data_IF_624030647059
#
_entry.id   IF_624030647059
#
_cell.length_a   1.000
_cell.length_b   1.000
_cell.length_c   1.000
_cell.angle_alpha   90.00
_cell.angle_beta   90.00
_cell.angle_gamma   90.00
#
_symmetry.space_group_name_H-M   'P 1'
#
loop_
_entity.id
_entity.type
_entity.pdbx_description
1 polymer ?
#
# COMPACT_ATOMS: atom_id res chain seq x y z
N UNK A 1 -17.18 2.82 36.27
CA UNK A 1 -18.51 1.93 35.92
C UNK A 1 -19.28 2.41 34.66
N UNK A 2 -19.22 1.58 34.03
CA UNK A 2 -19.46 1.83 32.40
C UNK A 2 -20.57 2.56 31.98
N UNK A 3 -20.50 3.64 31.05
CA UNK A 3 -21.91 3.80 30.24
C UNK A 3 -21.31 4.12 29.00
N UNK A 4 -21.28 2.51 28.09
CA UNK A 4 -21.75 2.36 26.67
C UNK A 4 -21.74 1.43 27.08
N UNK A 5 -23.05 0.97 25.25
CA UNK A 5 -23.56 -0.10 25.04
C UNK A 5 -24.79 -0.10 24.13
N UNK A 6 -25.74 0.49 24.69
CA UNK A 6 -26.78 0.15 24.50
C UNK A 6 -27.47 0.72 22.81
N UNK A 7 -27.05 2.03 21.94
CA UNK A 7 -27.22 2.04 21.12
C UNK A 7 -26.76 1.15 19.70
N UNK A 8 -25.56 0.98 20.05
CA UNK A 8 -24.76 -0.12 18.89
C UNK A 8 -25.59 -1.51 18.44
N UNK A 9 -26.25 -2.09 19.49
CA UNK A 9 -26.45 -3.56 19.45
C UNK A 9 -27.78 -3.51 18.13
N UNK A 10 -28.86 -2.19 18.62
CA UNK A 10 -29.95 -2.23 17.79
C UNK A 10 -29.56 -2.20 16.36
N UNK A 11 -28.51 -1.34 15.63
CA UNK A 11 -28.08 -0.96 14.55
C UNK A 11 -27.51 -1.94 14.25
N UNK A 12 -26.97 -2.44 14.48
CA UNK A 12 -26.52 -4.03 14.19
C UNK A 12 -26.97 -5.10 13.98
N UNK A 13 -28.74 -5.49 14.89
CA UNK A 13 -29.57 -6.14 14.64
C UNK A 13 -29.93 -6.24 13.38
N UNK A 14 -30.42 -4.56 12.74
CA UNK A 14 -31.08 -4.49 11.36
C UNK A 14 -30.06 -4.09 10.40
N UNK A 15 -28.93 -4.47 10.45
CA UNK A 15 -27.77 -4.21 9.55
C UNK A 15 -27.70 -5.68 9.18
N UNK A 16 -27.74 -6.39 10.39
CA UNK A 16 -27.66 -7.67 10.06
C UNK A 16 -29.12 -8.65 9.47
N UNK A 17 -30.04 -7.80 9.91
CA UNK A 17 -31.52 -8.32 9.48
C UNK A 17 -31.41 -8.34 7.70
N UNK A 18 -30.42 -6.99 7.42
CA UNK A 18 -31.01 -6.44 6.18
C UNK A 18 -29.98 -6.80 5.26
N UNK A 19 -28.89 -7.61 5.52
CA UNK A 19 -27.65 -8.07 5.02
C UNK A 19 -27.89 -9.41 4.33
N UNK A 20 -29.03 -10.73 4.95
CA UNK A 20 -29.58 -11.69 4.67
C UNK A 20 -30.32 -11.54 3.88
N UNK A 21 -30.92 -10.56 2.87
CA UNK A 21 -31.65 -10.12 1.78
C UNK A 21 -30.63 -10.23 0.25
N UNK A 22 -29.54 -9.79 0.71
CA UNK A 22 -28.86 -9.82 -0.79
C UNK A 22 -27.72 -10.61 -0.95
N UNK A 23 -27.91 -11.97 0.19
CA UNK A 23 -26.73 -12.94 -0.11
C UNK A 23 -27.42 -14.33 -0.64
N UNK A 24 -28.91 -13.81 -1.63
CA UNK A 24 -29.22 -15.48 -2.71
C UNK A 24 -28.26 -15.88 -3.32
N UNK A 25 -27.88 -17.30 -3.09
CA UNK A 25 -26.68 -18.19 -3.54
C UNK A 25 -27.89 -18.34 -4.48
N UNK A 26 -27.56 -17.63 -5.86
CA UNK A 26 -28.36 -18.25 -7.32
C UNK A 26 -27.96 -19.42 -7.79
N UNK A 27 -28.39 -20.78 -7.54
CA UNK A 27 -28.42 -21.63 -7.88
C UNK A 27 -29.74 -22.26 -8.74
N UNK A 28 -29.81 -21.13 -9.69
CA UNK A 28 -30.37 -21.25 -10.58
C UNK A 28 -29.83 -21.32 -11.91
N UNK A 29 -29.89 -22.43 -12.55
CA UNK A 29 -29.34 -22.31 -14.34
C UNK A 29 -29.49 -20.88 -14.90
N UNK A 30 -28.88 -20.45 -15.65
CA UNK A 30 -28.86 -19.33 -16.39
C UNK A 30 -29.56 -19.00 -17.50
N UNK A 31 -31.22 -19.28 -17.34
CA UNK A 31 -31.75 -19.16 -17.85
C UNK A 31 -32.59 -17.73 -18.76
N UNK A 32 -31.65 -17.55 -20.23
CA UNK A 32 -31.80 -15.90 -20.34
C UNK A 32 -33.36 -15.85 -21.45
N UNK A 33 -33.93 -15.68 -20.82
CA UNK A 33 -35.58 -15.19 -21.65
C UNK A 33 -34.96 -14.38 -22.86
N UNK A 34 -34.15 -13.51 -22.81
CA UNK A 34 -34.15 -12.63 -23.89
C UNK A 34 -33.58 -13.02 -25.02
N UNK A 35 -33.03 -14.35 -24.86
CA UNK A 35 -32.05 -14.79 -25.31
C UNK A 35 -32.89 -16.03 -26.03
N UNK A 36 -34.09 -16.08 -26.38
CA UNK A 36 -34.90 -16.95 -26.44
C UNK A 36 -35.06 -17.81 -27.73
N UNK A 37 -34.94 -16.65 -28.56
CA UNK A 37 -34.77 -16.88 -29.84
C UNK A 37 -33.68 -16.86 -31.28
N UNK A 38 -32.01 -16.98 -29.98
CA UNK A 38 -30.60 -16.97 -30.10
C UNK A 38 -29.83 -18.24 -29.92
N UNK A 39 -29.70 -19.23 -30.19
CA UNK A 39 -29.30 -20.45 -29.53
C UNK A 39 -27.88 -20.00 -29.69
N UNK A 40 -26.50 -19.45 -30.34
CA UNK A 40 -25.44 -19.34 -30.50
C UNK A 40 -25.14 -18.22 -29.15
N UNK A 41 -26.25 -16.93 -28.89
CA UNK A 41 -26.30 -15.87 -28.01
C UNK A 41 -26.25 -16.60 -26.64
N UNK A 42 -27.07 -17.60 -26.45
CA UNK A 42 -27.28 -18.23 -24.94
C UNK A 42 -26.04 -18.89 -24.53
N UNK A 43 -25.24 -19.89 -25.76
CA UNK A 43 -24.36 -20.41 -25.27
C UNK A 43 -22.46 -19.50 -24.77
N UNK A 44 -22.85 -18.24 -25.41
CA UNK A 44 -21.24 -17.19 -25.12
C UNK A 44 -22.36 -17.15 -23.83
N UNK A 45 -23.72 -16.78 -23.98
CA UNK A 45 -24.16 -16.23 -22.10
C UNK A 45 -23.26 -17.26 -20.96
N UNK A 46 -23.93 -18.66 -20.85
CA UNK A 46 -23.94 -19.73 -20.30
C UNK A 46 -22.04 -19.55 -20.10
N UNK A 47 -21.36 -20.11 -21.23
CA UNK A 47 -19.64 -19.39 -21.24
C UNK A 47 -19.33 -18.42 -20.21
N UNK A 48 -19.97 -17.26 -20.47
CA UNK A 48 -19.71 -16.37 -19.68
C UNK A 48 -19.75 -16.07 -18.39
N UNK A 49 -21.18 -16.99 -17.97
CA UNK A 49 -21.67 -16.80 -16.62
C UNK A 49 -20.65 -18.18 -15.82
N UNK A 50 -20.10 -19.56 -16.40
CA UNK A 50 -19.14 -20.57 -16.14
C UNK A 50 -18.25 -19.81 -15.85
N UNK A 51 -17.42 -18.79 -16.77
CA UNK A 51 -16.37 -18.03 -16.79
C UNK A 51 -15.97 -17.46 -15.24
N UNK A 52 -17.48 -16.42 -15.40
CA UNK A 52 -17.66 -15.18 -13.90
C UNK A 52 -17.91 -16.39 -12.54
N UNK A 53 -18.06 -17.63 -12.81
CA UNK A 53 -18.94 -18.44 -11.48
C UNK A 53 -18.13 -19.18 -11.18
N UNK A 54 -16.97 -19.39 -12.11
CA UNK A 54 -15.44 -19.88 -10.99
C UNK A 54 -14.64 -19.06 -10.55
N UNK A 55 -14.83 -17.55 -10.65
CA UNK A 55 -14.18 -16.54 -9.76
C UNK A 55 -14.35 -16.64 -8.51
N UNK A 56 -15.17 -17.98 -7.50
CA UNK A 56 -15.15 -17.59 -6.44
C UNK A 56 -13.47 -18.65 -6.26
N UNK A 57 -12.57 -18.15 -5.55
CA UNK A 57 -11.68 -19.08 -4.28
C UNK A 57 -10.59 -19.17 -4.87
N UNK A 58 -9.73 -17.89 -5.10
CA UNK A 58 -7.90 -17.94 -4.24
C UNK A 58 -8.01 -16.61 -3.25
N UNK A 59 -8.84 -16.00 -2.58
CA UNK A 59 -8.14 -14.96 -2.04
C UNK A 59 -7.38 -15.20 -0.60
N UNK A 60 -5.88 -15.37 -1.35
CA UNK A 60 -5.08 -15.42 -0.15
C UNK A 60 -4.93 -14.23 0.77
N UNK A 61 -4.63 -14.40 1.42
CA UNK A 61 -5.08 -13.35 2.51
C UNK A 61 -3.84 -12.75 2.08
N UNK A 62 -4.03 -11.13 1.75
CA UNK A 62 -2.85 -10.64 1.19
C UNK A 62 -2.06 -9.53 2.23
N UNK A 63 -1.67 -10.00 3.08
CA UNK A 63 -1.06 -9.75 4.30
C UNK A 63 0.60 -9.71 3.71
N UNK A 64 1.10 -8.40 3.86
CA UNK A 64 2.36 -8.39 3.24
C UNK A 64 3.27 -7.85 4.33
N UNK A 65 4.44 -8.13 4.74
CA UNK A 65 5.36 -7.43 5.57
C UNK A 65 6.02 -6.27 5.11
N UNK A 66 6.19 -5.54 5.79
CA UNK A 66 7.52 -4.68 5.73
C UNK A 66 8.14 -4.19 6.45
N UNK A 67 9.37 -4.60 6.24
CA UNK A 67 10.63 -4.62 6.95
C UNK A 67 11.41 -3.05 6.80
N UNK A 68 11.29 -1.89 8.09
CA UNK A 68 11.58 -0.86 7.73
C UNK A 68 12.18 -0.28 8.67
N UNK A 69 13.61 0.24 8.11
CA UNK A 69 14.76 0.64 9.05
C UNK A 69 13.97 1.91 10.24
N UNK A 70 14.66 2.10 11.18
CA UNK A 70 14.07 2.91 12.64
C UNK A 70 15.27 3.25 12.65
N UNK A 71 15.58 4.11 13.53
CA UNK A 71 16.34 5.27 14.46
C UNK A 71 15.95 6.56 14.73
N UNK A 72 15.91 6.68 15.78
CA UNK A 72 15.45 8.25 16.75
C UNK A 72 16.63 9.10 16.89
N UNK A 73 16.86 10.17 16.39
CA UNK A 73 17.85 11.04 17.22
C UNK A 73 18.08 11.39 18.88
N UNK A 74 16.93 11.29 19.33
CA UNK A 74 16.02 11.90 20.52
C UNK A 74 16.24 10.67 21.67
N UNK A 75 17.41 9.22 21.15
CA UNK A 75 17.28 8.29 21.98
C UNK A 75 18.56 7.62 21.22
N UNK A 76 19.54 8.39 21.53
CA UNK A 76 20.66 8.33 20.61
C UNK A 76 21.82 6.89 21.42
N UNK A 77 21.39 6.44 22.55
CA UNK A 77 21.79 4.98 22.72
C UNK A 77 21.23 4.05 22.08
N UNK A 78 20.32 4.19 21.68
CA UNK A 78 19.74 3.01 20.39
C UNK A 78 20.05 2.97 19.31
N UNK A 79 20.71 1.71 19.17
CA UNK A 79 21.14 1.00 17.91
C UNK A 79 19.89 1.49 16.92
N UNK A 80 20.49 1.75 15.51
CA UNK A 80 19.31 1.34 14.25
C UNK A 80 18.34 0.09 14.20
N UNK A 81 17.51 -0.23 14.38
CA UNK A 81 16.73 -1.60 14.06
C UNK A 81 16.41 -1.81 12.74
N UNK A 82 15.29 -2.81 13.08
CA UNK A 82 14.20 -3.12 11.26
C UNK A 82 13.03 -3.40 12.27
N UNK A 83 11.97 -2.75 12.17
CA UNK A 83 10.64 -2.96 12.43
C UNK A 83 10.09 -4.00 11.18
N UNK A 84 9.13 -4.68 11.65
CA UNK A 84 8.09 -5.08 10.56
C UNK A 84 6.99 -5.08 11.22
N UNK A 85 5.96 -4.55 9.79
CA UNK A 85 4.54 -4.19 9.82
C UNK A 85 4.21 -4.92 9.07
N UNK A 86 2.78 -5.37 9.23
CA UNK A 86 1.65 -6.33 8.56
C UNK A 86 0.56 -5.65 7.82
N UNK A 87 0.90 -5.42 6.31
CA UNK A 87 -0.24 -4.62 5.82
C UNK A 87 -0.92 -5.77 5.12
N UNK A 88 -2.54 -5.40 5.09
CA UNK A 88 -3.46 -5.57 4.07
C UNK A 88 -3.42 -4.85 2.90
N UNK A 89 -3.10 -5.72 1.52
CA UNK A 89 -3.17 -4.89 0.52
C UNK A 89 -4.19 -4.48 -0.06
N UNK A 90 -5.40 -5.37 0.00
CA UNK A 90 -6.64 -4.80 -0.33
C UNK A 90 -7.32 -3.51 -0.41
N UNK A 91 -6.74 -3.45 1.05
CA UNK A 91 -7.23 -1.78 1.07
C UNK A 91 -5.66 -1.11 1.56
N UNK A 92 -4.86 -1.36 1.04
CA UNK A 92 -3.56 0.03 0.78
C UNK A 92 -3.51 0.25 -1.16
N UNK A 93 -3.50 1.32 -1.10
CA UNK A 93 -2.57 1.90 -2.47
C UNK A 93 -1.34 0.70 -3.28
N UNK A 94 -1.37 0.71 -4.15
CA UNK A 94 -0.21 -0.09 -4.91
C UNK A 94 0.58 0.13 -5.09
N UNK A 95 1.31 1.36 -4.26
CA UNK A 95 2.60 1.79 -4.41
C UNK A 95 3.30 1.46 -2.95
N UNK A 96 4.56 1.95 -2.92
CA UNK A 96 5.04 1.25 -1.59
C UNK A 96 4.98 2.80 -0.53
N UNK A 97 4.66 4.03 -1.57
CA UNK A 97 4.40 5.57 -0.59
C UNK A 97 2.99 4.97 0.23
N UNK A 98 1.98 4.75 -0.21
CA UNK A 98 0.83 4.61 0.02
C UNK A 98 0.93 3.56 1.59
N UNK A 99 1.66 2.20 1.06
CA UNK A 99 1.95 1.34 2.37
C UNK A 99 2.85 2.42 3.52
N UNK A 100 3.15 3.23 3.33
CA UNK A 100 3.90 3.93 4.23
C UNK A 100 3.34 4.99 4.50
N UNK A 101 2.37 5.67 4.41
CA UNK A 101 1.30 6.24 4.63
C UNK A 101 0.01 5.69 5.31
N UNK A 102 0.06 4.12 5.46
CA UNK A 102 -0.74 3.47 5.96
C UNK A 102 0.03 3.10 7.26
N UNK A 103 1.44 2.68 7.48
CA UNK A 103 1.57 2.40 8.71
C UNK A 103 2.02 3.67 9.37
N UNK A 104 1.82 4.98 8.71
CA UNK A 104 2.01 6.13 9.59
C UNK A 104 0.48 6.59 10.18
N UNK A 105 -0.55 6.02 9.78
CA UNK A 105 -1.74 7.06 9.77
C UNK A 105 -2.36 5.85 10.83
N UNK A 106 -2.02 4.26 10.78
CA UNK A 106 -2.89 3.20 11.47
C UNK A 106 -2.14 2.41 12.53
N UNK A 107 -1.12 2.31 12.44
CA UNK A 107 -0.34 1.67 13.73
C UNK A 107 0.80 2.45 13.78
N UNK A 108 1.56 3.03 13.67
CA UNK A 108 2.82 4.03 14.13
C UNK A 108 3.05 5.61 13.65
N UNK A 109 2.53 6.58 14.23
CA UNK A 109 2.65 7.68 13.63
C UNK A 109 3.68 8.33 13.78
N UNK A 110 4.40 7.96 15.02
CA UNK A 110 6.13 8.11 14.75
C UNK A 110 6.86 7.85 13.80
N UNK A 111 6.57 7.06 12.67
CA UNK A 111 7.44 6.80 11.10
C UNK A 111 7.31 8.00 10.26
N UNK A 112 8.80 8.65 10.35
CA UNK A 112 9.71 9.57 9.75
C UNK A 112 9.78 9.43 8.41
N UNK A 113 9.13 10.07 7.72
CA UNK A 113 10.14 9.75 5.73
C UNK A 113 9.50 11.40 4.94
N UNK A 114 10.43 11.68 4.12
CA UNK A 114 9.64 12.57 2.97
C UNK A 114 8.77 12.28 1.88
N UNK A 115 7.83 13.24 1.70
CA UNK A 115 6.91 13.26 0.48
C UNK A 115 6.62 14.74 0.12
N UNK A 116 5.99 14.66 -1.12
CA UNK A 116 5.52 15.89 -1.90
C UNK A 116 4.45 15.45 -2.92
N UNK A 117 5.28 14.98 -4.30
CA UNK A 117 4.21 15.02 -5.78
C UNK A 117 3.41 14.12 -5.96
N UNK A 118 3.67 12.81 -5.41
CA UNK A 118 3.87 11.52 -5.60
C UNK A 118 3.88 11.23 -6.70
N UNK A 119 4.06 11.56 -8.00
CA UNK A 119 4.35 11.59 -9.44
C UNK A 119 5.77 11.06 -9.48
N UNK A 120 6.56 11.09 -8.91
CA UNK A 120 8.02 11.04 -8.96
C UNK A 120 8.68 12.13 -9.30
N UNK A 121 8.03 13.60 -9.74
CA UNK A 121 9.21 14.68 -10.63
C UNK A 121 9.92 15.10 -9.57
N UNK A 122 9.24 15.22 -8.06
CA UNK A 122 10.15 15.94 -7.10
C UNK A 122 11.38 15.17 -6.37
N UNK A 123 11.28 14.18 -6.84
CA UNK A 123 12.50 13.08 -6.12
C UNK A 123 12.23 12.44 -4.30
N UNK A 124 11.45 13.46 -3.49
CA UNK A 124 11.30 13.62 -2.31
C UNK A 124 11.75 12.36 -1.74
N UNK A 125 10.63 11.29 -2.03
CA UNK A 125 10.68 10.61 -1.51
C UNK A 125 11.50 9.26 -1.75
N UNK A 126 13.20 9.39 -2.32
CA UNK A 126 14.19 8.38 -2.83
C UNK A 126 14.73 7.55 -1.39
N UNK A 127 14.42 6.59 -1.48
CA UNK A 127 14.60 5.50 -0.29
C UNK A 127 15.46 4.11 -1.44
N UNK A 128 15.90 3.42 -0.60
CA UNK A 128 15.90 1.63 -0.95
C UNK A 128 14.94 1.09 -0.67
N UNK A 129 14.63 0.78 -1.56
CA UNK A 129 13.66 -0.47 -1.57
C UNK A 129 13.76 -1.66 -2.43
N UNK A 130 14.15 -3.00 -1.02
CA UNK A 130 14.72 -4.02 -1.68
C UNK A 130 15.73 -4.25 -2.84
N UNK A 131 16.76 -3.23 -1.51
CA UNK A 131 18.35 -2.83 -2.01
C UNK A 131 18.45 -2.38 -3.43
N UNK A 132 16.94 -1.85 -4.13
CA UNK A 132 17.56 -1.02 -4.85
C UNK A 132 16.86 0.48 -4.40
N UNK A 133 17.99 1.58 -5.08
CA UNK A 133 17.71 2.74 -4.76
C UNK A 133 16.02 3.32 -5.82
N UNK A 134 15.12 4.00 -5.49
CA UNK A 134 13.98 4.34 -6.03
C UNK A 134 12.76 5.45 -4.93
N UNK A 135 12.45 5.61 -6.17
CA UNK A 135 11.24 6.83 -5.17
C UNK A 135 9.80 5.92 -4.64
N UNK A 136 9.57 6.05 -3.86
CA UNK A 136 8.19 4.91 -3.25
C UNK A 136 7.50 5.37 -4.00
N UNK A 137 7.17 6.76 -4.32
CA UNK A 137 5.89 6.70 -5.10
C UNK A 137 5.82 6.38 -6.58
N UNK A 138 6.64 5.63 -6.98
CA UNK A 138 6.32 5.02 -7.78
C UNK A 138 7.04 3.41 -8.39
N UNK A 139 7.38 3.08 -6.85
CA UNK A 139 7.33 2.04 -6.90
C UNK A 139 6.41 0.89 -6.55
N UNK A 140 5.81 0.29 -7.33
CA UNK A 140 4.65 -0.94 -7.24
C UNK A 140 4.98 -2.02 -5.88
N UNK A 141 4.34 -2.43 -5.17
CA UNK A 141 3.99 -3.52 -4.24
C UNK A 141 3.91 -4.37 -4.96
N UNK A 142 5.04 -5.24 -4.68
CA UNK A 142 5.13 -6.56 -5.16
C UNK A 142 3.95 -7.66 -4.44
N UNK A 143 2.92 -8.15 -5.13
CA UNK A 143 2.23 -8.83 -4.76
C UNK A 143 2.60 -9.97 -4.22
N UNK A 144 3.40 -10.81 -4.31
CA UNK A 144 3.62 -11.98 -3.76
C UNK A 144 4.20 -11.96 -2.45
N UNK A 145 3.08 -12.24 -1.48
CA UNK A 145 3.02 -12.16 -0.04
C UNK A 145 4.14 -12.62 0.60
N UNK A 146 4.53 -14.06 0.26
CA UNK A 146 5.83 -14.59 0.55
C UNK A 146 6.54 -14.04 1.08
N UNK A 147 7.50 -12.56 0.29
CA UNK A 147 8.92 -11.92 0.22
C UNK A 147 8.11 -10.92 0.95
N UNK A 148 9.17 -10.38 2.06
CA UNK A 148 8.81 -8.81 2.40
C UNK A 148 9.86 -7.66 1.68
N UNK A 149 8.95 -7.02 1.91
CA UNK A 149 9.60 -5.84 1.30
C UNK A 149 10.29 -5.18 2.38
N UNK A 150 11.76 -4.70 1.95
CA UNK A 150 12.91 -4.20 2.96
C UNK A 150 12.81 -2.56 2.78
N UNK A 151 12.59 -1.71 3.78
CA UNK A 151 12.73 -0.47 3.37
C UNK A 151 13.94 0.74 3.98
N UNK A 152 14.94 0.93 3.71
CA UNK A 152 15.95 1.38 4.00
C UNK A 152 16.12 3.07 3.65
N UNK A 153 16.77 3.70 4.35
CA UNK A 153 17.27 5.07 4.15
C UNK A 153 18.17 4.83 2.50
N UNK A 154 18.71 6.11 1.59
CA UNK A 154 19.73 6.15 1.05
C UNK A 154 20.93 5.68 1.61
N UNK A 155 21.55 4.61 0.65
CA UNK A 155 22.99 4.06 1.28
C UNK A 155 24.24 5.27 0.98
N UNK A 156 24.75 5.25 2.09
CA UNK A 156 26.08 6.02 2.33
C UNK A 156 25.74 7.59 2.45
N UNK A 157 24.48 7.90 3.10
CA UNK A 157 24.31 9.25 3.85
C UNK A 157 23.56 9.37 4.86
N UNK A 158 23.91 10.44 5.74
CA UNK A 158 23.85 10.71 7.29
C UNK A 158 22.32 10.70 7.28
N UNK A 159 21.88 9.38 8.22
CA UNK A 159 20.29 10.00 8.37
C UNK A 159 19.97 10.85 9.76
N UNK A 160 18.73 11.24 9.21
CA UNK A 160 18.06 12.50 10.19
C UNK A 160 17.39 11.93 11.57
N UNK A 161 16.10 10.80 10.95
CA UNK A 161 15.59 10.22 11.52
C UNK A 161 14.75 8.91 10.76
N UNK A 162 14.65 7.93 10.93
CA UNK A 162 13.86 6.77 10.22
C UNK A 162 14.61 6.89 8.89
N UNK A 163 13.72 7.01 8.05
CA UNK A 163 13.72 6.95 6.25
C UNK A 163 14.63 8.37 6.04
N UNK A 164 14.24 9.47 7.10
CA UNK A 164 14.73 10.89 6.49
C UNK A 164 16.43 10.88 6.35
N UNK A 165 17.06 11.20 5.08
CA UNK A 165 18.45 11.77 4.81
C UNK A 165 18.77 12.81 5.10
N UNK A 166 20.02 13.38 4.94
CA UNK A 166 20.48 14.42 4.93
C UNK A 166 20.86 14.64 3.73
N UNK A 167 20.36 15.55 3.06
CA UNK A 167 20.70 16.52 1.61
C UNK A 167 21.59 17.32 1.48
N UNK A 168 22.07 18.16 2.78
CA UNK A 168 23.03 19.43 2.72
C UNK A 168 24.16 19.12 1.80
N UNK A 169 25.04 18.13 2.06
CA UNK A 169 25.92 17.74 1.41
C UNK A 169 25.97 17.72 -0.10
N UNK A 170 24.75 17.15 -0.52
CA UNK A 170 24.16 17.13 -1.87
C UNK A 170 23.97 18.52 -2.46
N UNK A 171 23.78 19.09 -2.10
CA UNK A 171 22.95 20.23 -2.57
C UNK A 171 24.43 21.50 -2.38
N UNK A 172 25.30 21.10 -1.80
CA UNK A 172 26.40 22.23 -1.79
C UNK A 172 27.24 21.74 -2.63
N UNK A 173 27.72 20.83 -3.13
CA UNK A 173 28.44 20.09 -4.44
C UNK A 173 27.40 20.41 -5.46
N UNK A 174 25.97 19.76 -5.81
CA UNK A 174 25.39 20.95 -6.94
C UNK A 174 25.31 22.16 -6.77
N UNK A 175 25.48 23.11 -5.71
CA UNK A 175 26.05 24.92 -6.07
C UNK A 175 27.19 24.78 -6.56
N UNK A 176 28.15 24.31 -6.25
CA UNK A 176 29.48 24.52 -6.34
C UNK A 176 29.76 24.32 -7.78
N UNK A 177 29.64 23.18 -8.37
CA UNK A 177 30.08 22.96 -9.67
C UNK A 177 28.95 24.00 -10.60
N UNK A 178 27.46 24.31 -10.43
CA UNK A 178 26.64 25.24 -11.24
C UNK A 178 27.09 26.74 -11.28
N UNK A 179 28.26 26.97 -9.92
CA UNK A 179 29.10 28.16 -9.91
C UNK A 179 30.14 28.28 -10.76
N UNK A 180 30.82 27.30 -10.53
CA UNK A 180 32.15 26.86 -11.24
C UNK A 180 31.69 27.50 -13.12
N UNK A 181 30.72 26.74 -13.81
CA UNK A 181 30.33 26.93 -14.74
C UNK A 181 30.10 28.17 -15.27
N UNK A 182 28.89 28.79 -14.14
CA UNK A 182 29.12 30.47 -14.55
C UNK A 182 30.46 31.53 -14.56
N UNK A 183 31.39 31.15 -13.40
CA UNK A 183 32.74 31.59 -14.11
C UNK A 183 33.65 31.42 -15.01
N UNK A 184 33.69 30.38 -15.63
CA UNK A 184 34.43 30.27 -16.67
C UNK A 184 33.44 30.62 -18.27
N UNK A 185 32.43 30.95 -18.40
CA UNK A 185 32.14 32.14 -19.22
C UNK A 185 31.87 33.66 -19.05
#
# INVERSE_FOLDING_TARGET
MTIRSKSSQFLRHLYNRTSSFLTRNNTKSPNFPVLSDHAAARDHAKASVETHCSVPQKMKSLIKEFKIYRWDPDRPLHKPYMQSFFLDLSTCGPMVLDALQKIKAEEDSGLSYRRSCREGICGSCAMNIDGTNTVACLKPIDADTDKPITVMPLPHMFVVKDLVVDFSNFYQQYKYENHAILFQL
#
